data_IF_873231651312
#
_entry.id   IF_873231651312
#
_cell.length_a   1.000
_cell.length_b   1.000
_cell.length_c   1.000
_cell.angle_alpha   90.00
_cell.angle_beta   90.00
_cell.angle_gamma   90.00
#
_symmetry.space_group_name_H-M   'P 1'
#
loop_
_entity.id
_entity.type
_entity.pdbx_description
1 polymer ?
#
# COMPACT_ATOMS: atom_id res chain seq x y z
N UNK A 1 -17.54 -33.50 19.42
CA UNK A 1 -16.43 -33.36 18.02
C UNK A 1 -16.72 -31.93 17.65
N UNK A 2 -15.87 -31.49 17.76
CA UNK A 2 -16.02 -29.91 16.94
C UNK A 2 -16.15 -29.86 15.54
N UNK A 3 -17.13 -29.00 15.00
CA UNK A 3 -18.01 -29.42 13.26
C UNK A 3 -16.82 -28.67 13.12
N UNK A 4 -15.98 -29.18 11.90
CA UNK A 4 -14.85 -28.73 11.22
C UNK A 4 -15.68 -27.30 10.13
N UNK A 5 -14.64 -25.79 10.84
CA UNK A 5 -15.32 -24.80 9.99
C UNK A 5 -14.90 -24.72 8.75
N UNK A 6 -15.63 -24.46 7.44
CA UNK A 6 -15.09 -24.05 6.13
C UNK A 6 -14.30 -23.21 6.21
N UNK A 7 -13.30 -23.17 4.93
CA UNK A 7 -12.46 -22.25 5.06
C UNK A 7 -12.71 -21.33 4.36
N UNK A 8 -12.38 -20.03 3.95
CA UNK A 8 -12.91 -18.98 2.88
C UNK A 8 -13.88 -18.72 2.51
N UNK A 9 -14.44 -18.00 2.40
CA UNK A 9 -15.42 -17.23 1.44
C UNK A 9 -14.83 -15.99 0.95
N UNK A 10 -14.32 -16.19 -0.42
CA UNK A 10 -14.01 -14.94 -1.11
C UNK A 10 -15.34 -14.46 -2.01
N UNK A 11 -15.66 -13.24 -1.67
CA UNK A 11 -17.25 -13.27 -2.33
C UNK A 11 -16.40 -12.15 -3.61
N UNK A 12 -16.52 -13.52 -4.57
CA UNK A 12 -16.46 -13.03 -6.36
C UNK A 12 -16.92 -13.82 -6.79
N UNK A 13 -18.10 -13.08 -7.59
CA UNK A 13 -18.68 -13.45 -8.73
C UNK A 13 -18.81 -12.18 -9.82
N UNK A 14 -18.92 -12.14 -11.22
CA UNK A 14 -18.94 -11.05 -12.25
C UNK A 14 -20.38 -10.53 -11.43
N UNK A 15 -21.56 -11.46 -10.95
CA UNK A 15 -22.85 -11.25 -10.95
C UNK A 15 -23.09 -10.90 -9.30
N UNK A 16 -22.18 -10.72 -8.02
CA UNK A 16 -22.43 -10.27 -6.85
C UNK A 16 -22.46 -11.86 -5.84
N UNK A 17 -22.46 -12.91 -6.17
CA UNK A 17 -22.68 -14.22 -5.78
C UNK A 17 -22.25 -14.49 -4.89
N UNK A 18 -21.95 -15.11 -3.22
CA UNK A 18 -20.99 -15.42 -2.89
C UNK A 18 -20.14 -17.25 -4.06
N UNK A 19 -19.06 -17.04 -3.99
CA UNK A 19 -18.47 -18.58 -4.69
C UNK A 19 -17.57 -19.05 -3.87
N UNK A 20 -18.29 -20.29 -3.06
CA UNK A 20 -17.99 -21.36 -2.66
C UNK A 20 -16.75 -21.86 -3.32
N UNK A 21 -15.02 -21.68 -2.27
CA UNK A 21 -14.04 -22.05 -3.01
C UNK A 21 -14.44 -23.75 -3.18
N UNK A 22 -14.01 -24.65 -3.58
CA UNK A 22 -13.99 -26.17 -3.78
C UNK A 22 -12.68 -26.46 -2.33
N UNK A 23 -13.06 -27.43 -1.40
CA UNK A 23 -11.95 -27.98 -0.53
C UNK A 23 -11.04 -28.37 -1.25
N UNK A 24 -9.92 -28.01 -0.55
CA UNK A 24 -8.73 -28.37 -1.15
C UNK A 24 -8.70 -30.19 -1.22
N UNK A 25 -8.31 -30.98 -2.16
CA UNK A 25 -7.64 -32.46 -2.28
C UNK A 25 -7.56 -33.09 -0.94
N UNK A 26 -7.95 -33.66 -0.44
CA UNK A 26 -7.96 -34.16 0.79
C UNK A 26 -6.85 -35.11 0.75
N UNK A 27 -5.52 -34.88 1.91
CA UNK A 27 -4.54 -35.53 2.18
C UNK A 27 -4.89 -36.89 2.51
N UNK A 28 -3.78 -37.87 1.96
CA UNK A 28 -4.36 -39.38 2.31
C UNK A 28 -4.38 -39.42 3.82
N UNK A 29 -5.38 -40.26 3.86
CA UNK A 29 -5.60 -41.04 5.24
C UNK A 29 -5.23 -42.11 5.52
N UNK A 30 -4.94 -41.98 7.06
CA UNK A 30 -3.84 -42.86 7.37
C UNK A 30 -4.77 -44.59 7.18
N UNK A 31 -4.12 -45.02 6.94
CA UNK A 31 -4.70 -46.72 6.57
C UNK A 31 -5.64 -47.26 7.94
N UNK A 32 -6.82 -47.74 7.98
CA UNK A 32 -7.17 -48.59 8.76
C UNK A 32 -6.15 -49.61 9.23
N UNK A 33 -6.02 -50.46 10.22
CA UNK A 33 -5.25 -51.60 10.62
C UNK A 33 -5.73 -53.10 10.18
N UNK A 34 -5.29 -53.21 9.19
CA UNK A 34 -5.16 -54.68 8.46
C UNK A 34 -4.38 -55.39 7.97
N UNK A 35 -4.04 -56.51 8.52
CA UNK A 35 -2.63 -57.01 8.46
C UNK A 35 -2.86 -57.67 7.02
N UNK A 36 -1.23 -57.25 6.42
CA UNK A 36 -1.08 -58.49 5.03
C UNK A 36 0.07 -57.89 4.27
N UNK A 37 0.55 -58.84 4.38
CA UNK A 37 1.65 -59.29 3.16
C UNK A 37 2.77 -57.94 2.78
N UNK A 38 3.85 -57.76 2.24
CA UNK A 38 4.74 -56.29 1.93
C UNK A 38 4.48 -57.02 0.72
N UNK A 39 4.08 -55.62 -0.47
CA UNK A 39 5.03 -55.64 -2.06
C UNK A 39 6.44 -55.57 -2.50
N UNK A 40 6.94 -56.06 -3.26
CA UNK A 40 7.81 -56.05 -4.08
C UNK A 40 7.85 -54.25 -4.55
N UNK A 41 9.19 -54.10 -4.40
CA UNK A 41 9.80 -52.58 -4.73
C UNK A 41 10.33 -53.02 -6.28
N UNK A 42 9.44 -52.32 -7.28
CA UNK A 42 9.60 -52.03 -8.55
C UNK A 42 9.75 -50.77 -9.08
N UNK A 43 11.18 -50.53 -10.05
CA UNK A 43 12.04 -49.81 -10.75
C UNK A 43 11.13 -48.72 -11.39
N UNK A 44 10.52 -48.13 -10.57
CA UNK A 44 10.07 -46.39 -11.22
C UNK A 44 10.83 -45.19 -10.94
N UNK A 45 12.04 -45.32 -10.00
CA UNK A 45 13.00 -43.81 -10.01
C UNK A 45 13.73 -43.52 -10.69
N UNK A 46 14.05 -43.93 -12.13
CA UNK A 46 14.88 -43.59 -12.69
C UNK A 46 14.74 -42.76 -13.96
N UNK A 47 13.28 -42.84 -14.24
CA UNK A 47 13.46 -42.15 -15.21
C UNK A 47 12.52 -40.38 -15.13
N UNK A 48 12.53 -40.24 -13.95
CA UNK A 48 12.33 -38.91 -13.95
C UNK A 48 13.50 -37.78 -13.58
N UNK A 49 14.22 -38.02 -13.12
CA UNK A 49 15.26 -37.65 -13.46
C UNK A 49 16.20 -37.55 -14.42
N UNK A 50 15.83 -37.90 -15.55
CA UNK A 50 16.54 -37.75 -16.85
C UNK A 50 15.87 -36.67 -17.42
N UNK A 51 14.58 -36.92 -17.01
CA UNK A 51 13.63 -35.91 -17.81
C UNK A 51 14.07 -34.37 -17.41
N UNK A 52 14.55 -34.17 -16.33
CA UNK A 52 14.88 -32.74 -15.47
C UNK A 52 16.26 -32.27 -15.72
N UNK A 53 17.14 -33.33 -15.98
CA UNK A 53 18.35 -33.17 -16.68
C UNK A 53 18.30 -32.29 -18.03
N UNK A 54 17.66 -32.95 -18.85
CA UNK A 54 17.61 -32.81 -20.30
C UNK A 54 16.81 -31.02 -20.25
N UNK A 55 16.08 -30.93 -19.76
CA UNK A 55 15.21 -29.72 -19.34
C UNK A 55 16.25 -28.29 -19.19
N UNK A 56 17.00 -29.18 -18.46
CA UNK A 56 18.12 -27.51 -17.22
C UNK A 56 18.78 -27.27 -18.61
N UNK A 57 19.09 -29.02 -19.09
CA UNK A 57 20.52 -28.27 -20.29
C UNK A 57 19.73 -27.40 -21.73
N UNK A 58 18.68 -27.46 -21.92
CA UNK A 58 18.02 -26.81 -23.40
C UNK A 58 17.62 -25.42 -22.37
N UNK A 59 17.43 -25.17 -21.45
CA UNK A 59 17.75 -23.84 -20.54
C UNK A 59 18.60 -23.27 -20.85
N UNK A 60 19.79 -23.99 -20.46
CA UNK A 60 21.00 -23.29 -20.69
C UNK A 60 21.74 -23.07 -21.89
N UNK A 61 21.48 -23.91 -22.83
CA UNK A 61 21.46 -23.59 -24.52
C UNK A 61 20.59 -22.38 -24.93
N UNK A 62 19.18 -22.09 -24.40
CA UNK A 62 18.81 -20.85 -24.98
C UNK A 62 19.68 -19.71 -24.45
N UNK A 63 19.96 -19.56 -22.86
CA UNK A 63 20.80 -18.50 -22.25
C UNK A 63 21.84 -18.21 -22.98
N UNK A 64 22.62 -18.89 -23.38
CA UNK A 64 24.06 -18.93 -24.36
C UNK A 64 23.72 -18.68 -25.70
N UNK A 65 22.91 -18.94 -26.31
CA UNK A 65 22.61 -18.06 -27.71
C UNK A 65 22.36 -16.80 -27.59
N UNK A 66 21.17 -15.99 -26.75
CA UNK A 66 21.00 -14.63 -26.62
C UNK A 66 21.96 -14.07 -26.14
N UNK A 67 22.87 -14.38 -25.44
CA UNK A 67 24.66 -13.60 -24.75
C UNK A 67 25.16 -13.63 -25.93
N UNK A 68 24.85 -14.69 -27.10
CA UNK A 68 26.04 -14.24 -28.66
C UNK A 68 25.93 -13.07 -29.35
N UNK A 69 24.26 -13.02 -29.43
CA UNK A 69 23.75 -11.96 -30.12
C UNK A 69 23.61 -10.66 -30.08
N UNK A 70 23.97 -9.92 -28.48
CA UNK A 70 24.32 -8.23 -28.15
C UNK A 70 25.99 -8.08 -28.31
N UNK A 71 26.49 -8.66 -28.85
CA UNK A 71 28.01 -8.34 -28.94
C UNK A 71 28.43 -7.96 -30.47
N UNK A 72 28.13 -6.71 -30.94
CA UNK A 72 28.82 -6.27 -32.49
C UNK A 72 28.88 -4.75 -31.85
N UNK A 73 30.36 -4.59 -32.40
CA UNK A 73 30.73 -3.04 -31.56
C UNK A 73 30.54 -2.42 -33.16
N UNK A 74 30.02 -0.99 -32.34
CA UNK A 74 30.09 0.02 -33.80
C UNK A 74 31.26 1.17 -33.67
N UNK A 75 31.94 1.25 -34.53
CA UNK A 75 33.36 1.75 -35.08
C UNK A 75 32.73 3.26 -34.97
N UNK A 76 34.13 4.14 -34.75
CA UNK A 76 34.33 5.53 -34.42
C UNK A 76 33.52 6.36 -35.98
N UNK A 77 33.29 7.73 -35.17
CA UNK A 77 33.23 8.41 -36.80
C UNK A 77 33.67 9.82 -35.66
N UNK A 78 34.18 10.05 -35.86
CA UNK A 78 35.38 11.37 -35.94
C UNK A 78 34.65 12.56 -35.99
N UNK A 79 35.11 13.63 -34.81
CA UNK A 79 35.63 15.01 -34.57
C UNK A 79 34.99 15.90 -35.30
N UNK A 80 34.40 17.64 -34.91
CA UNK A 80 35.00 18.62 -35.09
C UNK A 80 35.11 19.68 -34.27
N UNK A 81 36.31 20.18 -34.22
CA UNK A 81 36.27 21.54 -33.15
C UNK A 81 35.85 22.66 -33.01
N UNK A 82 35.63 23.12 -31.85
CA UNK A 82 35.92 24.43 -31.28
C UNK A 82 35.56 25.66 -31.48
N UNK A 83 35.10 26.71 -30.74
CA UNK A 83 35.69 28.09 -30.63
C UNK A 83 35.42 28.86 -29.73
N UNK A 84 35.96 28.97 -28.64
CA UNK A 84 35.84 30.11 -27.68
C UNK A 84 35.91 31.73 -28.46
N UNK A 85 34.82 32.61 -27.10
CA UNK A 85 34.91 33.90 -27.18
C UNK A 85 34.62 34.51 -25.96
N UNK A 86 35.68 35.08 -25.47
CA UNK A 86 36.35 35.57 -24.09
C UNK A 86 35.48 37.09 -24.20
N UNK A 87 35.71 37.59 -22.84
CA UNK A 87 34.11 38.73 -22.77
C UNK A 87 34.89 39.91 -22.83
N UNK A 88 34.45 41.57 -22.65
CA UNK A 88 34.94 42.84 -22.90
C UNK A 88 33.75 43.77 -22.08
N UNK A 89 34.67 44.76 -21.78
CA UNK A 89 34.38 44.94 -20.00
C UNK A 89 33.08 46.22 -20.15
N UNK A 90 32.98 46.95 -19.00
CA UNK A 90 32.00 47.72 -18.51
C UNK A 90 32.34 49.09 -18.94
N UNK A 91 31.81 49.86 -19.26
CA UNK A 91 31.96 51.63 -19.06
C UNK A 91 31.14 51.82 -18.69
N UNK A 92 31.62 52.84 -17.61
CA UNK A 92 30.66 54.12 -16.44
C UNK A 92 30.33 55.50 -17.49
N UNK A 93 29.32 55.58 -17.10
CA UNK A 93 28.49 56.73 -17.20
C UNK A 93 27.56 57.14 -15.95
N UNK A 94 28.31 58.19 -15.07
CA UNK A 94 27.50 59.58 -14.74
C UNK A 94 25.99 59.86 -14.20
N UNK A 95 25.59 60.54 -13.20
CA UNK A 95 25.15 60.72 -12.50
C UNK A 95 23.94 60.94 -12.90
N UNK A 96 22.15 61.02 -12.62
CA UNK A 96 21.39 62.07 -12.78
C UNK A 96 20.77 62.00 -11.06
N UNK A 97 19.67 62.57 -11.56
CA UNK A 97 19.33 63.30 -10.41
C UNK A 97 17.97 62.62 -8.97
N UNK A 98 18.58 63.03 -7.94
CA UNK A 98 17.33 62.38 -7.09
C UNK A 98 16.25 62.80 -7.30
N UNK A 99 15.08 61.56 -7.62
CA UNK A 99 14.04 61.57 -7.18
C UNK A 99 13.52 61.41 -5.65
N UNK A 100 12.66 62.13 -5.42
CA UNK A 100 12.22 62.21 -4.13
C UNK A 100 11.11 61.00 -3.93
N UNK A 101 11.76 60.46 -3.18
CA UNK A 101 10.51 59.27 -2.49
C UNK A 101 9.41 59.43 -2.63
N UNK A 102 8.59 58.69 -3.33
CA UNK A 102 6.94 58.51 -3.22
C UNK A 102 6.35 57.87 -1.51
N UNK A 103 5.38 58.45 -1.10
CA UNK A 103 4.83 57.50 0.48
C UNK A 103 4.92 56.28 -0.14
N UNK A 104 5.07 55.06 0.31
CA UNK A 104 5.05 53.85 0.89
C UNK A 104 4.35 53.51 0.69
N UNK A 105 3.11 52.78 -0.12
CA UNK A 105 1.93 52.49 -0.12
C UNK A 105 2.20 51.21 1.13
N UNK A 106 0.73 51.45 2.03
CA UNK A 106 1.02 50.19 2.98
C UNK A 106 0.45 49.12 2.36
N UNK A 107 0.95 47.80 2.16
CA UNK A 107 0.58 46.68 1.73
C UNK A 107 -0.82 46.60 2.44
N UNK A 108 -1.51 46.36 0.95
CA UNK A 108 -2.97 45.87 1.53
C UNK A 108 -2.85 44.44 1.69
N UNK A 109 -4.02 43.83 2.83
CA UNK A 109 -3.98 43.00 3.37
C UNK A 109 -4.53 41.80 2.17
N UNK A 110 -3.27 40.87 2.48
CA UNK A 110 -3.89 39.80 1.09
C UNK A 110 -4.92 39.02 1.25
N UNK A 111 -5.87 38.89 0.44
CA UNK A 111 -7.68 38.26 1.18
C UNK A 111 -6.93 36.87 1.38
N UNK A 112 -7.72 36.60 3.11
CA UNK A 112 -7.89 35.48 3.78
C UNK A 112 -8.20 34.40 2.59
N UNK A 113 -7.62 33.14 2.31
CA UNK A 113 -7.95 31.99 1.73
C UNK A 113 -9.94 31.74 2.04
N UNK A 114 -11.01 32.02 1.42
CA UNK A 114 -12.28 32.07 1.74
C UNK A 114 -12.70 30.04 1.62
N UNK A 115 -11.77 29.02 1.54
CA UNK A 115 -11.69 27.80 1.67
C UNK A 115 -10.85 26.77 3.40
N UNK A 116 -11.13 25.84 3.07
CA UNK A 116 -10.74 24.96 3.95
C UNK A 116 -8.84 25.02 3.81
N UNK A 117 -7.40 24.73 4.65
CA UNK A 117 -6.81 24.64 4.42
C UNK A 117 -6.30 23.26 3.77
N UNK A 118 -5.40 23.51 3.15
CA UNK A 118 -4.81 21.59 2.58
C UNK A 118 -4.18 21.43 3.71
N UNK A 119 -4.58 19.72 3.19
CA UNK A 119 -3.98 18.71 3.97
C UNK A 119 -2.95 17.78 2.91
N UNK A 120 -2.05 17.58 4.25
CA UNK A 120 -1.21 16.47 3.67
C UNK A 120 -0.94 15.23 4.41
N UNK A 121 -1.00 14.10 3.63
CA UNK A 121 -1.16 12.68 3.94
C UNK A 121 0.42 12.06 3.06
N UNK A 122 0.57 11.41 3.83
CA UNK A 122 1.84 9.93 3.53
C UNK A 122 1.36 9.01 3.76
N UNK A 123 0.88 8.50 2.80
CA UNK A 123 0.32 6.75 2.52
C UNK A 123 1.46 5.53 2.36
N UNK A 124 1.43 4.47 3.12
CA UNK A 124 1.92 3.64 3.14
C UNK A 124 1.36 1.97 2.69
N UNK A 125 2.29 1.38 2.17
CA UNK A 125 1.19 -0.14 2.15
C UNK A 125 1.30 -0.83 3.42
N UNK A 126 1.10 -2.35 3.21
CA UNK A 126 1.47 -3.28 4.44
C UNK A 126 2.04 -3.31 5.63
N UNK A 127 1.69 -3.38 6.93
CA UNK A 127 2.69 -3.08 7.86
C UNK A 127 2.17 -4.18 8.76
N UNK A 128 3.08 -5.44 8.89
CA UNK A 128 2.65 -6.26 10.00
C UNK A 128 3.88 -6.13 11.44
N UNK A 129 3.34 -6.50 12.44
CA UNK A 129 4.08 -6.73 13.68
C UNK A 129 4.60 -8.25 13.61
N UNK A 130 4.60 -9.06 13.30
CA UNK A 130 4.85 -10.58 13.52
C UNK A 130 5.55 -10.80 12.55
N UNK A 131 6.21 -12.28 12.62
CA UNK A 131 7.11 -12.82 11.73
C UNK A 131 9.11 -11.92 12.07
N UNK A 132 9.68 -12.04 11.18
CA UNK A 132 11.00 -12.12 11.45
C UNK A 132 10.39 -10.40 11.57
N UNK A 133 9.59 -9.24 11.41
CA UNK A 133 9.63 -8.03 11.61
C UNK A 133 9.46 -7.89 13.41
N UNK A 134 8.86 -8.81 14.50
CA UNK A 134 8.70 -8.91 15.46
C UNK A 134 9.87 -8.88 16.35
N UNK A 135 11.13 -9.45 15.97
CA UNK A 135 12.31 -9.16 16.58
C UNK A 135 13.24 -8.01 15.96
N UNK A 136 12.64 -7.43 14.66
CA UNK A 136 13.06 -5.85 14.47
C UNK A 136 12.79 -4.83 14.85
N UNK A 137 11.23 -5.15 15.20
CA UNK A 137 10.46 -4.02 16.28
C UNK A 137 10.94 -4.22 17.58
N UNK A 138 11.22 -5.61 18.48
CA UNK A 138 12.22 -5.46 19.98
C UNK A 138 13.38 -4.94 19.94
N UNK A 139 14.26 -5.18 18.76
CA UNK A 139 15.98 -4.34 18.87
C UNK A 139 15.74 -2.83 18.08
N UNK A 140 15.33 -2.16 16.97
CA UNK A 140 15.31 -0.85 16.69
C UNK A 140 13.95 -0.21 16.82
N UNK A 141 12.67 -0.98 17.52
CA UNK A 141 12.03 0.12 17.55
C UNK A 141 11.43 1.60 16.64
N UNK A 142 11.28 2.50 16.26
CA UNK A 142 11.33 3.42 15.49
C UNK A 142 12.18 3.71 14.30
N UNK A 143 13.49 2.85 15.15
CA UNK A 143 14.72 2.90 13.79
C UNK A 143 14.33 2.09 12.78
N UNK A 144 12.94 1.10 12.72
CA UNK A 144 12.51 0.15 11.78
C UNK A 144 12.45 1.47 10.67
N UNK A 145 11.56 2.35 10.63
CA UNK A 145 11.08 3.53 10.33
C UNK A 145 12.25 4.54 9.39
N UNK A 146 13.18 4.38 10.20
CA UNK A 146 14.16 6.04 9.83
C UNK A 146 14.34 6.18 8.66
N UNK A 147 14.59 5.46 7.36
CA UNK A 147 14.67 5.75 5.76
C UNK A 147 13.47 6.70 5.79
N UNK A 148 12.35 6.18 5.98
CA UNK A 148 11.02 7.12 5.83
C UNK A 148 10.22 8.07 6.86
N UNK A 149 10.46 8.11 7.57
CA UNK A 149 9.95 8.61 8.77
C UNK A 149 9.87 10.28 8.82
N UNK A 150 10.65 10.40 8.08
CA UNK A 150 10.64 12.07 7.32
C UNK A 150 9.33 12.54 6.76
N UNK A 151 9.09 11.24 5.42
CA UNK A 151 7.55 11.80 4.62
C UNK A 151 6.83 11.60 5.88
N UNK A 152 6.55 10.77 6.87
CA UNK A 152 5.68 10.56 7.52
C UNK A 152 5.25 12.11 8.07
N UNK A 153 6.60 12.57 9.28
CA UNK A 153 6.59 13.49 10.01
C UNK A 153 6.62 14.74 9.35
N UNK A 154 6.42 14.93 8.33
CA UNK A 154 6.54 16.25 7.41
C UNK A 154 5.02 15.97 6.50
N UNK A 155 4.06 15.34 7.03
CA UNK A 155 2.74 15.43 6.91
C UNK A 155 1.42 15.36 8.08
N UNK A 156 0.49 15.71 7.72
CA UNK A 156 -0.85 16.03 8.99
C UNK A 156 -1.27 14.92 9.70
N UNK A 157 -0.97 13.97 8.05
CA UNK A 157 -1.47 12.34 8.71
C UNK A 157 -0.51 11.68 7.97
N UNK A 158 -0.17 10.38 9.09
CA UNK A 158 0.85 9.23 8.08
C UNK A 158 -0.34 8.05 8.34
N UNK A 159 -0.36 7.22 7.09
CA UNK A 159 -1.45 6.69 6.87
C UNK A 159 -1.10 5.17 6.53
N UNK A 160 -1.08 3.76 7.16
CA UNK A 160 -0.68 2.61 6.61
C UNK A 160 -2.02 1.21 7.02
N UNK A 161 -1.66 0.27 6.44
CA UNK A 161 -2.89 -0.65 6.58
C UNK A 161 -2.21 -1.59 7.41
N UNK A 162 -2.45 -1.37 8.25
CA UNK A 162 -2.27 -2.36 9.80
C UNK A 162 -2.50 -4.21 9.54
N UNK A 163 -1.61 -4.85 9.20
CA UNK A 163 -2.52 -6.21 8.52
C UNK A 163 -1.55 -7.50 9.60
N UNK A 164 -1.80 -6.76 10.44
CA UNK A 164 -1.66 -7.95 11.88
C UNK A 164 -2.27 -7.41 12.99
N UNK A 165 -3.06 -8.04 13.72
CA UNK A 165 -3.08 -7.62 15.26
C UNK A 165 -1.95 -7.49 16.12
N UNK A 166 -2.33 -6.87 17.08
CA UNK A 166 -0.98 -6.59 18.10
C UNK A 166 -1.38 -6.53 18.84
N UNK A 167 -0.79 -7.54 19.52
CA UNK A 167 -1.31 -8.49 21.13
C UNK A 167 -0.17 -9.76 21.54
N UNK A 168 0.17 -9.42 22.74
CA UNK A 168 0.86 -10.45 23.48
C UNK A 168 -0.17 -11.92 23.62
N UNK A 169 -1.31 -11.70 24.17
CA UNK A 169 -2.22 -12.89 23.50
C UNK A 169 -3.00 -13.52 22.46
N UNK A 170 -4.47 -13.69 22.66
CA UNK A 170 -5.10 -14.02 21.80
C UNK A 170 -5.31 -15.15 21.17
N UNK A 171 -6.59 -15.80 20.87
CA UNK A 171 -6.93 -16.96 20.21
C UNK A 171 -6.49 -17.28 18.89
N UNK A 172 -5.29 -17.84 18.46
CA UNK A 172 -4.73 -18.23 17.28
C UNK A 172 -6.29 -18.64 16.25
N UNK A 173 -5.87 -18.01 14.74
CA UNK A 173 -6.97 -18.79 14.09
C UNK A 173 -6.36 -20.07 13.97
N UNK A 174 -6.79 -21.56 14.09
CA UNK A 174 -5.89 -22.62 13.77
C UNK A 174 -6.44 -23.34 11.96
N UNK A 175 -7.57 -22.94 11.76
CA UNK A 175 -8.69 -22.98 10.97
C UNK A 175 -7.36 -22.37 9.83
N UNK A 176 -6.71 -21.55 9.69
CA UNK A 176 -6.00 -20.38 8.53
C UNK A 176 -4.30 -20.80 8.36
N UNK A 177 -4.27 -20.88 7.29
CA UNK A 177 -2.78 -21.65 6.76
C UNK A 177 -1.90 -20.38 7.35
N UNK A 178 -1.95 -19.26 7.35
CA UNK A 178 -1.37 -17.55 7.73
C UNK A 178 -1.79 -17.01 8.59
N UNK A 179 -0.97 -17.57 9.92
CA UNK A 179 -1.91 -16.33 11.09
C UNK A 179 -0.68 -15.31 12.06
N UNK A 180 -0.86 -14.53 11.32
CA UNK A 180 0.11 -13.31 12.37
C UNK A 180 -0.54 -12.71 13.39
N UNK A 181 0.85 -12.46 14.50
CA UNK A 181 0.59 -12.29 15.60
C UNK A 181 1.75 -10.94 15.74
N UNK A 182 1.35 -9.98 15.74
CA UNK A 182 1.71 -9.05 16.08
C UNK A 182 2.55 -8.34 17.09
N UNK A 183 3.77 -7.97 17.34
CA UNK A 183 4.18 -7.47 18.16
C UNK A 183 3.66 -6.34 18.73
N UNK A 184 2.96 -5.43 20.08
CA UNK A 184 2.59 -4.73 20.22
C UNK A 184 3.53 -3.65 20.50
N UNK A 185 4.95 -3.41 20.50
CA UNK A 185 6.07 -2.21 20.51
C UNK A 185 5.93 -1.98 19.08
N UNK A 186 4.95 -2.13 18.13
CA UNK A 186 4.85 -1.89 16.62
C UNK A 186 3.98 -0.27 16.76
N UNK A 187 3.50 -0.01 17.59
CA UNK A 187 2.39 0.75 17.78
C UNK A 187 3.37 2.31 17.78
N UNK A 188 4.02 2.22 19.26
CA UNK A 188 4.98 3.45 19.63
C UNK A 188 5.50 3.46 18.64
N UNK A 189 6.49 2.52 17.98
CA UNK A 189 7.29 2.46 16.46
C UNK A 189 6.61 3.21 15.51
N UNK A 190 5.38 2.91 15.64
CA UNK A 190 4.59 3.80 14.22
C UNK A 190 4.17 5.34 14.58
N UNK A 191 4.17 5.25 15.76
CA UNK A 191 3.38 7.12 16.38
C UNK A 191 4.37 7.66 16.04
N UNK A 192 6.20 7.06 17.14
CA UNK A 192 7.54 7.81 17.07
C UNK A 192 7.39 8.41 15.53
N UNK A 193 7.13 7.52 14.52
CA UNK A 193 7.69 8.10 12.92
C UNK A 193 7.25 9.04 12.30
N UNK A 194 5.86 9.27 12.96
CA UNK A 194 4.54 9.89 12.56
C UNK A 194 3.76 9.23 11.58
N UNK A 195 3.31 8.15 12.23
CA UNK A 195 2.24 7.67 11.36
C UNK A 195 1.06 7.17 12.51
N UNK A 196 0.04 7.98 12.35
CA UNK A 196 -0.80 8.11 13.43
C UNK A 196 -2.68 7.88 12.88
N UNK A 197 -2.66 7.44 11.26
CA UNK A 197 -3.68 6.37 11.25
C UNK A 197 -3.44 5.15 10.95
N UNK A 198 -4.02 4.10 10.85
CA UNK A 198 -3.99 2.77 10.79
C UNK A 198 -5.25 2.25 10.35
N UNK A 199 -5.46 1.58 8.99
CA UNK A 199 -6.45 0.66 8.83
C UNK A 199 -6.48 -0.70 9.61
N UNK A 200 -7.12 -1.05 9.67
CA UNK A 200 -7.55 -2.56 10.10
C UNK A 200 -8.42 -3.65 9.52
N UNK A 201 -8.88 -2.92 8.16
CA UNK A 201 -10.04 -3.73 7.68
C UNK A 201 -9.28 -4.37 6.16
N UNK A 202 -8.46 -5.58 7.06
CA UNK A 202 -7.88 -7.04 6.18
C UNK A 202 -7.79 -8.14 6.51
N UNK A 203 -7.58 -8.80 6.02
CA UNK A 203 -7.65 -10.79 5.97
C UNK A 203 -6.85 -10.93 7.09
N UNK A 204 -6.34 -10.04 8.02
CA UNK A 204 -5.19 -10.51 9.25
C UNK A 204 -5.65 -10.22 10.46
N UNK A 205 -6.52 -8.86 10.49
CA UNK A 205 -7.05 -8.15 11.95
C UNK A 205 -7.58 -9.40 12.61
N UNK A 206 -8.33 -10.07 12.49
CA UNK A 206 -8.59 -11.23 13.26
C UNK A 206 -8.39 -12.48 13.49
N UNK A 207 -7.02 -12.56 13.08
CA UNK A 207 -5.72 -13.47 13.60
C UNK A 207 -5.79 -14.25 14.88
N UNK A 208 -5.61 -13.24 15.50
CA UNK A 208 -5.73 -13.91 17.23
C UNK A 208 -7.03 -13.77 17.53
N UNK A 209 -7.73 -13.61 17.35
CA UNK A 209 -9.67 -13.89 17.41
C UNK A 209 -9.94 -12.12 17.86
N UNK A 210 -11.06 -12.11 18.54
CA UNK A 210 -11.43 -10.72 18.82
C UNK A 210 -10.73 -10.21 20.31
N UNK A 211 -10.17 -10.75 21.33
CA UNK A 211 -9.08 -10.15 22.36
C UNK A 211 -8.21 -10.21 21.31
N UNK A 212 -7.65 -10.55 20.38
CA UNK A 212 -6.29 -9.81 19.77
C UNK A 212 -6.51 -8.53 18.81
N UNK A 213 -7.76 -8.52 18.64
CA UNK A 213 -8.31 -7.32 17.79
C UNK A 213 -8.78 -6.04 18.37
N UNK A 214 -9.10 -6.46 19.02
CA UNK A 214 -9.65 -5.52 20.54
C UNK A 214 -7.81 -5.03 21.38
N UNK A 215 -7.18 -5.85 21.65
CA UNK A 215 -5.96 -5.60 22.31
C UNK A 215 -5.52 -4.39 20.74
N UNK A 216 -5.36 -4.69 19.78
CA UNK A 216 -4.90 -3.82 18.72
C UNK A 216 -5.58 -2.06 18.97
N UNK A 217 -6.50 -2.22 19.33
CA UNK A 217 -7.36 -1.03 19.55
C UNK A 217 -6.73 -0.24 20.70
N UNK A 218 -6.35 -1.09 21.46
CA UNK A 218 -5.71 -0.64 23.06
C UNK A 218 -4.16 -0.06 22.35
N UNK A 219 -3.48 -0.79 21.97
CA UNK A 219 -2.31 -0.40 21.97
C UNK A 219 -1.98 0.74 20.76
N UNK A 220 -2.86 0.62 19.70
CA UNK A 220 -2.89 1.78 19.01
C UNK A 220 -3.57 3.45 19.54
N UNK A 221 -4.43 3.14 20.57
CA UNK A 221 -5.26 4.15 21.02
C UNK A 221 -3.81 4.81 22.35
N UNK A 222 -3.27 3.86 22.66
CA UNK A 222 -2.03 3.67 23.83
C UNK A 222 -1.00 5.00 23.14
N UNK A 223 -0.84 4.73 21.89
CA UNK A 223 -0.03 5.24 21.29
C UNK A 223 -0.08 6.35 20.23
N UNK A 224 -1.45 6.83 20.68
CA UNK A 224 -2.25 8.09 20.18
C UNK A 224 -2.57 7.88 18.03
N UNK A 225 -2.45 7.08 17.93
CA UNK A 225 -2.95 6.32 16.09
C UNK A 225 -4.12 5.72 16.37
N UNK A 226 -4.76 6.49 15.56
CA UNK A 226 -6.48 6.11 15.24
C UNK A 226 -6.70 4.89 14.54
N UNK A 227 -7.27 3.96 14.75
CA UNK A 227 -7.93 2.85 14.08
C UNK A 227 -9.15 3.29 13.40
N UNK A 228 -9.12 2.85 11.78
CA UNK A 228 -10.38 2.73 11.07
C UNK A 228 -10.46 1.11 10.69
N UNK A 229 -11.76 1.08 9.84
CA UNK A 229 -12.33 0.14 8.84
C UNK A 229 -12.02 -1.36 10.02
N UNK A 230 -11.68 -1.42 11.30
CA UNK A 230 -12.36 -2.48 12.17
C UNK A 230 -12.70 -1.70 13.00
N UNK A 231 -13.99 -2.35 14.14
CA UNK A 231 -14.72 -2.60 15.42
C UNK A 231 -14.93 -2.88 16.31
N UNK A 232 -15.48 -2.65 17.64
CA UNK A 232 -16.18 -3.39 18.22
C UNK A 232 -17.61 -4.14 17.76
N UNK A 233 -17.65 -3.36 16.44
CA UNK A 233 -19.32 -4.20 15.94
C UNK A 233 -19.22 -3.36 14.86
N UNK A 234 -20.19 -3.57 13.66
CA UNK A 234 -20.18 -3.14 12.46
C UNK A 234 -20.62 -2.40 12.43
N UNK A 235 -21.06 -1.08 13.15
CA UNK A 235 -21.60 0.43 12.74
C UNK A 235 -20.00 0.78 13.49
N UNK A 236 -19.41 0.66 14.12
CA UNK A 236 -17.80 1.13 15.00
C UNK A 236 -17.07 0.88 13.75
N UNK A 237 -17.23 -0.38 12.93
CA UNK A 237 -16.22 -0.57 11.95
C UNK A 237 -16.31 0.31 10.70
N UNK A 238 -17.61 0.52 10.73
CA UNK A 238 -17.97 1.30 9.02
C UNK A 238 -18.12 3.20 9.37
N UNK A 239 -17.65 3.02 11.04
CA UNK A 239 -17.79 4.50 11.08
C UNK A 239 -17.19 5.58 10.61
N UNK A 240 -15.86 5.28 10.17
CA UNK A 240 -14.65 5.51 9.76
C UNK A 240 -13.53 6.81 11.33
N UNK A 241 -13.14 7.63 10.98
CA UNK A 241 -12.59 9.20 12.05
C UNK A 241 -12.57 10.03 10.75
N UNK A 242 -13.14 11.30 12.12
CA UNK A 242 -12.90 12.55 11.79
C UNK A 242 -12.32 13.01 12.16
N UNK A 243 -10.51 13.80 11.72
CA UNK A 243 -9.83 14.35 12.50
C UNK A 243 -9.23 15.62 11.59
N UNK A 244 -8.93 16.46 13.03
CA UNK A 244 -8.54 18.07 12.65
C UNK A 244 -7.08 17.75 12.38
N UNK A 245 -6.79 19.19 11.94
CA UNK A 245 -5.50 19.75 11.69
C UNK A 245 -5.89 21.33 11.52
N UNK A 246 -4.45 22.37 11.23
CA UNK A 246 -4.51 23.42 11.51
C UNK A 246 -6.07 23.78 10.20
N UNK A 247 -6.68 24.16 10.46
CA UNK A 247 -7.65 24.93 9.25
C UNK A 247 -8.39 23.69 8.28
N UNK A 248 -8.26 22.77 8.49
CA UNK A 248 -9.37 22.04 7.77
C UNK A 248 -9.71 20.24 8.78
N UNK A 249 -10.32 19.71 7.97
CA UNK A 249 -11.11 18.68 8.67
C UNK A 249 -10.50 17.09 7.82
N UNK A 250 -10.46 16.11 7.84
CA UNK A 250 -10.13 14.92 7.26
C UNK A 250 -10.80 13.69 7.69
N UNK A 251 -11.74 13.46 6.82
CA UNK A 251 -11.97 11.94 6.55
C UNK A 251 -11.32 10.53 6.74
N UNK A 252 -10.92 9.54 7.38
CA UNK A 252 -10.29 8.05 7.08
C UNK A 252 -11.43 7.14 6.94
N UNK A 253 -11.76 6.55 6.35
CA UNK A 253 -12.28 4.98 6.69
C UNK A 253 -11.13 3.54 6.03
N UNK A 254 -12.02 2.63 6.33
CA UNK A 254 -11.06 1.25 5.56
C UNK A 254 -12.30 0.42 5.92
N UNK A 255 -11.88 0.00 4.46
CA UNK A 255 -12.67 -1.38 3.68
C UNK A 255 -12.07 -2.80 3.46
N UNK A 256 -12.39 -3.89 3.72
CA UNK A 256 -12.07 -5.26 3.09
C UNK A 256 -12.71 -5.77 2.01
N UNK A 257 -12.47 -6.33 0.99
CA UNK A 257 -13.31 -7.41 0.24
C UNK A 257 -12.66 -8.76 0.63
N UNK A 258 -11.12 -8.88 1.42
CA UNK A 258 -11.12 -10.47 1.51
C UNK A 258 -11.22 -10.56 3.14
N UNK A 259 -12.05 -11.13 3.19
CA UNK A 259 -12.99 -11.45 4.23
C UNK A 259 -12.98 -13.05 5.06
N UNK A 260 -12.07 -13.38 5.39
CA UNK A 260 -11.99 -14.30 5.81
C UNK A 260 -13.43 -14.97 7.59
N UNK A 261 -13.94 -15.72 7.18
CA UNK A 261 -15.24 -16.77 8.04
C UNK A 261 -14.75 -15.94 9.41
N UNK A 262 -16.00 -15.31 9.61
CA UNK A 262 -15.75 -14.64 11.48
C UNK A 262 -14.62 -13.27 11.41
N UNK A 263 -14.35 -12.40 10.24
CA UNK A 263 -13.27 -11.45 10.23
C UNK A 263 -14.42 -10.45 10.42
N UNK A 264 -15.43 -10.39 9.51
CA UNK A 264 -16.47 -9.22 9.41
C UNK A 264 -17.08 -8.59 10.68
N UNK A 265 -17.24 -7.41 10.99
CA UNK A 265 -17.76 -7.25 12.05
C UNK A 265 -19.79 -7.33 12.22
N UNK A 266 -20.10 -7.90 13.11
CA UNK A 266 -21.77 -7.87 13.40
C UNK A 266 -22.44 -6.60 14.16
N UNK A 267 -23.63 -6.70 14.25
CA UNK A 267 -24.14 -5.92 14.88
C UNK A 267 -23.62 -5.87 16.08
N UNK A 268 -23.33 -7.09 16.63
CA UNK A 268 -22.95 -7.67 18.42
C UNK A 268 -21.31 -8.01 18.74
N UNK A 269 -20.37 -8.18 17.67
CA UNK A 269 -19.08 -8.68 17.66
C UNK A 269 -18.36 -8.01 17.11
N UNK A 270 -17.43 -7.68 17.37
CA UNK A 270 -15.82 -7.06 16.98
C UNK A 270 -15.43 -7.77 15.67
N UNK A 271 -15.10 -6.86 14.45
CA UNK A 271 -14.58 -7.28 13.41
C UNK A 271 -14.06 -6.24 12.17
N UNK A 272 -13.83 -6.42 11.31
CA UNK A 272 -13.58 -5.44 10.23
C UNK A 272 -14.86 -5.32 9.47
N UNK A 273 -14.27 -4.08 9.04
CA UNK A 273 -16.03 -3.27 7.56
C UNK A 273 -15.35 -3.70 6.38
N UNK A 274 -16.58 -4.91 5.65
CA UNK A 274 -16.87 -4.77 4.30
C UNK A 274 -16.78 -4.39 3.58
N UNK A 275 -16.24 -4.35 2.48
CA UNK A 275 -16.29 -3.50 1.09
C UNK A 275 -17.47 -4.32 0.62
N UNK A 276 -17.19 -4.88 -1.01
CA UNK A 276 -18.03 -5.21 -2.15
C UNK A 276 -19.35 -5.61 -1.71
N UNK A 277 -19.27 -6.48 -0.74
CA UNK A 277 -20.25 -7.27 -0.10
C UNK A 277 -21.29 -6.23 0.41
N UNK A 278 -21.26 -4.89 0.41
CA UNK A 278 -21.50 -4.39 1.05
C UNK A 278 -21.91 -2.83 0.18
N UNK A 279 -21.28 -2.65 -0.74
CA UNK A 279 -21.16 -1.21 -1.17
C UNK A 279 -21.90 -0.26 -1.63
N UNK A 280 -23.44 -0.78 -1.10
CA UNK A 280 -24.53 0.42 -0.82
C UNK A 280 -23.68 1.40 0.43
N UNK A 281 -24.02 0.74 1.41
CA UNK A 281 -23.33 0.82 2.77
C UNK A 281 -21.89 1.65 2.74
N UNK A 282 -20.97 1.18 2.37
CA UNK A 282 -19.50 1.90 1.45
C UNK A 282 -19.74 3.26 1.31
N UNK A 283 -20.65 2.97 -0.03
CA UNK A 283 -20.91 3.98 -0.56
C UNK A 283 -21.57 5.57 0.07
N UNK A 284 -22.65 5.14 1.30
CA UNK A 284 -23.27 6.03 1.99
C UNK A 284 -22.52 6.12 3.36
N UNK A 285 -21.83 5.52 3.70
CA UNK A 285 -20.70 5.89 4.27
C UNK A 285 -19.39 7.24 4.50
N UNK A 286 -19.04 6.86 3.27
CA UNK A 286 -18.32 7.97 2.05
C UNK A 286 -18.67 9.52 1.86
N UNK A 287 -20.01 9.40 1.73
CA UNK A 287 -20.92 10.46 1.66
C UNK A 287 -21.17 11.38 2.79
N UNK A 288 -21.34 10.43 3.81
CA UNK A 288 -21.81 10.61 5.25
C UNK A 288 -20.22 11.62 5.93
N UNK A 289 -19.32 10.74 5.60
CA UNK A 289 -17.83 11.40 6.11
C UNK A 289 -17.51 12.95 5.33
N UNK A 290 -17.99 12.49 3.66
CA UNK A 290 -17.94 13.91 3.24
C UNK A 290 -18.42 15.17 3.18
N UNK A 291 -19.75 14.81 4.01
CA UNK A 291 -20.55 15.83 4.58
C UNK A 291 -19.78 16.63 5.67
N UNK A 292 -19.05 16.10 6.63
CA UNK A 292 -18.34 16.39 8.05
C UNK A 292 -16.69 16.70 8.13
N UNK A 293 -16.30 16.17 6.88
CA UNK A 293 -14.88 16.67 6.48
C UNK A 293 -14.43 17.21 4.96
N UNK A 294 -13.42 17.99 5.26
CA UNK A 294 -13.13 18.85 3.91
C UNK A 294 -12.76 17.90 2.57
N UNK A 295 -12.09 16.92 3.39
CA UNK A 295 -11.13 15.87 2.47
C UNK A 295 -11.43 14.24 3.34
N UNK A 296 -11.62 13.07 2.78
CA UNK A 296 -11.96 11.88 2.40
C UNK A 296 -10.82 11.29 2.42
N UNK A 297 -10.08 10.70 3.04
CA UNK A 297 -9.51 9.19 2.54
C UNK A 297 -9.96 7.96 2.54
N UNK A 298 -9.85 6.89 1.81
CA UNK A 298 -10.24 5.65 2.02
C UNK A 298 -9.43 4.72 1.72
N UNK A 299 -8.80 3.70 2.58
CA UNK A 299 -8.23 2.83 2.69
C UNK A 299 -8.86 1.46 1.67
N UNK A 300 -8.45 0.32 1.32
CA UNK A 300 -9.32 -0.27 0.55
C UNK A 300 -8.37 -1.83 0.67
N UNK A 301 -8.67 -3.42 0.84
CA UNK A 301 -8.13 -4.15 0.61
C UNK A 301 -8.82 -4.95 0.33
N UNK A 302 -8.27 -5.10 -0.83
CA UNK A 302 -8.55 -5.92 -2.20
C UNK A 302 -8.11 -6.63 -3.33
N UNK A 303 -8.66 -7.36 -3.62
CA UNK A 303 -8.13 -8.14 -4.56
C UNK A 303 -7.54 -9.62 -4.70
N UNK A 304 -6.34 -10.30 -5.54
CA UNK A 304 -5.71 -11.10 -5.24
C UNK A 304 -3.91 -11.02 -4.92
N UNK A 305 -3.53 -11.92 -3.93
CA UNK A 305 -1.85 -11.79 -3.64
C UNK A 305 -1.31 -12.07 -4.90
N UNK A 306 -0.05 -11.22 -5.17
CA UNK A 306 0.71 -11.88 -6.16
C UNK A 306 -0.10 -10.68 -7.37
N UNK A 307 -1.44 -10.23 -7.55
CA UNK A 307 -2.02 -10.27 -8.94
C UNK A 307 -1.66 -8.56 -9.21
N UNK A 308 -1.15 -8.59 -10.65
CA UNK A 308 -1.13 -6.86 -10.94
C UNK A 308 -2.15 -6.60 -11.51
N UNK A 309 -2.28 -5.57 -12.14
CA UNK A 309 -3.34 -4.42 -12.63
C UNK A 309 -4.90 -4.84 -11.58
N UNK A 310 -6.07 -4.08 -11.32
CA UNK A 310 -6.53 -4.15 -10.68
C UNK A 310 -7.82 -4.86 -11.99
N UNK A 311 -8.75 -5.55 -11.57
CA UNK A 311 -9.84 -6.18 -12.02
C UNK A 311 -11.08 -4.95 -12.69
N UNK A 312 -11.89 -5.57 -13.63
CA UNK A 312 -13.06 -4.88 -13.59
C UNK A 312 -13.65 -4.19 -11.95
N UNK A 313 -13.84 -5.44 -10.95
CA UNK A 313 -14.64 -5.06 -9.58
C UNK A 313 -13.56 -4.22 -8.87
N UNK A 314 -12.32 -4.23 -8.88
CA UNK A 314 -11.98 -3.05 -8.19
C UNK A 314 -11.49 -1.73 -8.68
N UNK A 315 -11.89 -1.85 -10.07
CA UNK A 315 -11.77 -0.46 -10.73
C UNK A 315 -13.26 0.32 -10.49
N UNK A 316 -14.35 -0.39 -10.86
CA UNK A 316 -15.65 -0.39 -9.99
C UNK A 316 -15.39 0.57 -8.94
N UNK A 317 -15.09 -0.32 -7.97
CA UNK A 317 -15.27 -0.26 -6.74
C UNK A 317 -14.48 1.21 -6.45
N UNK A 318 -13.17 1.65 -7.00
CA UNK A 318 -12.31 2.57 -6.60
C UNK A 318 -13.01 4.28 -7.12
N UNK A 319 -13.28 3.92 -8.33
CA UNK A 319 -14.49 4.44 -8.91
C UNK A 319 -15.48 5.22 -8.39
N UNK A 320 -16.11 3.93 -7.26
CA UNK A 320 -17.49 4.15 -6.63
C UNK A 320 -16.96 4.68 -5.60
N UNK A 321 -15.65 5.11 -5.03
CA UNK A 321 -15.66 5.69 -3.64
C UNK A 321 -15.04 7.03 -4.18
N UNK A 322 -14.58 7.56 -5.36
CA UNK A 322 -14.21 8.84 -5.75
C UNK A 322 -15.68 9.47 -5.86
N UNK A 323 -16.71 8.75 -6.81
CA UNK A 323 -18.13 9.12 -7.12
C UNK A 323 -18.87 9.55 -5.83
N UNK A 324 -18.80 8.65 -4.67
CA UNK A 324 -19.16 8.86 -3.14
C UNK A 324 -18.54 9.65 -2.44
N UNK A 325 -17.45 10.91 -2.82
CA UNK A 325 -16.53 11.84 -2.25
C UNK A 325 -15.43 11.81 -1.53
N UNK A 326 -14.78 10.78 -1.71
CA UNK A 326 -13.21 10.22 -1.59
C UNK A 326 -12.34 11.30 -2.40
N UNK A 327 -11.54 11.46 -1.74
CA UNK A 327 -10.41 12.33 -2.71
C UNK A 327 -9.26 11.33 -3.26
N UNK A 328 -9.13 10.57 -2.16
CA UNK A 328 -8.18 9.41 -2.38
C UNK A 328 -8.36 8.45 -2.00
N UNK A 329 -7.98 7.48 -2.96
CA UNK A 329 -8.22 5.73 -2.63
C UNK A 329 -6.62 5.52 -1.98
N UNK A 330 -6.48 5.04 -1.25
CA UNK A 330 -5.18 4.00 -0.78
C UNK A 330 -5.73 2.62 -0.67
N UNK A 331 -4.89 1.75 -1.37
CA UNK A 331 -5.74 0.39 -1.61
C UNK A 331 -4.68 -0.84 -1.39
N UNK A 332 -4.65 -2.12 -0.78
CA UNK A 332 -4.03 -2.85 -0.23
C UNK A 332 -3.90 -4.14 -0.55
N UNK A 333 -3.31 -5.58 -0.24
CA UNK A 333 -3.34 -6.63 -0.06
C UNK A 333 -2.58 -7.48 -1.43
N UNK A 334 -2.77 -6.96 -2.70
CA UNK A 334 -1.84 -7.31 -3.87
C UNK A 334 -0.42 -7.94 -3.38
N UNK A 335 0.32 -7.17 -2.29
CA UNK A 335 1.72 -7.13 -1.85
C UNK A 335 3.03 -7.29 -3.51
N UNK A 336 1.80 -6.54 -4.15
CA UNK A 336 2.76 -5.90 -5.41
C UNK A 336 2.58 -4.30 -5.36
N UNK A 337 3.51 -3.66 -6.12
CA UNK A 337 3.04 -2.32 -6.84
C UNK A 337 2.09 -2.41 -7.43
N UNK A 338 0.90 -1.54 -7.92
CA UNK A 338 0.03 -1.63 -9.21
C UNK A 338 0.18 0.42 -9.39
N UNK A 339 -0.50 0.25 -10.72
CA UNK A 339 -0.72 1.73 -11.21
C UNK A 339 -1.57 2.86 -10.00
N UNK A 340 -1.90 3.94 -10.18
CA UNK A 340 -1.91 4.92 -10.10
C UNK A 340 -3.31 5.09 -11.33
N UNK A 341 -4.76 6.10 -10.66
CA UNK A 341 -5.57 6.21 -11.69
C UNK A 341 -6.12 7.94 -10.90
N UNK A 342 -5.67 8.72 -11.76
CA UNK A 342 -6.93 10.00 -12.03
C UNK A 342 -8.57 9.66 -12.30
N UNK A 343 -9.19 10.51 -11.31
CA UNK A 343 -10.60 9.57 -11.83
C UNK A 343 -11.44 11.02 -11.40
N UNK A 344 -12.42 11.51 -12.08
CA UNK A 344 -13.29 12.47 -11.39
C UNK A 344 -12.92 13.54 -10.38
N UNK A 345 -11.74 14.11 -10.11
CA UNK A 345 -11.08 14.72 -9.33
C UNK A 345 -10.48 14.31 -8.00
N UNK A 346 -10.65 12.72 -8.22
CA UNK A 346 -9.56 11.89 -6.97
C UNK A 346 -8.30 11.56 -8.17
N UNK A 347 -7.64 10.55 -6.80
CA UNK A 347 -6.75 10.00 -6.85
C UNK A 347 -7.19 8.09 -6.22
N UNK A 348 -7.06 7.28 -7.21
CA UNK A 348 -7.17 5.69 -6.76
C UNK A 348 -5.96 5.62 -6.91
N UNK A 349 -4.99 4.72 -5.79
CA UNK A 349 -4.10 4.61 -5.31
C UNK A 349 -3.88 1.88 -5.47
N UNK A 350 -4.34 1.49 -6.46
CA UNK A 350 -4.94 0.54 -6.75
C UNK A 350 -3.89 -0.36 -5.63
N UNK A 351 -2.74 -0.18 -5.69
CA UNK A 351 -1.45 -1.18 -4.41
C UNK A 351 -0.63 -0.49 -4.26
N UNK A 352 -0.34 0.01 -3.12
CA UNK A 352 0.84 0.30 -2.11
C UNK A 352 1.89 -0.67 -2.22
N UNK A 353 1.81 -1.84 -2.08
CA UNK A 353 2.70 -3.09 -1.88
C UNK A 353 2.97 -2.89 -0.08
N UNK A 354 4.17 -3.88 0.35
CA UNK A 354 4.38 -3.60 1.69
C UNK A 354 5.11 -2.58 1.75
N UNK A 355 4.92 -2.37 3.43
CA UNK A 355 5.89 -1.17 3.81
C UNK A 355 7.05 -1.92 4.64
N UNK A 356 6.67 -2.56 5.58
CA UNK A 356 7.00 -3.31 6.53
C UNK A 356 6.26 -4.45 6.87
N UNK A 357 7.38 -5.68 5.99
CA UNK A 357 7.07 -6.84 5.83
C UNK A 357 8.03 -8.09 5.38
N UNK A 358 8.52 -8.98 6.51
CA UNK A 358 8.95 -10.18 6.17
C UNK A 358 8.99 -11.15 5.46
N UNK A 359 10.20 -11.86 4.58
CA UNK A 359 10.18 -12.84 3.90
C UNK A 359 9.79 -12.67 1.92
N UNK A 360 9.96 -10.89 1.97
CA UNK A 360 9.74 -11.06 0.68
C UNK A 360 11.06 -10.52 0.23
N UNK A 361 10.72 -11.06 -1.30
CA UNK A 361 11.74 -10.35 -1.95
C UNK A 361 11.89 -10.04 -3.36
N UNK A 362 12.37 -9.71 -4.06
CA UNK A 362 12.47 -9.16 -5.57
C UNK A 362 11.21 -8.07 -5.90
N UNK A 363 10.23 -8.33 -6.37
CA UNK A 363 9.06 -7.49 -6.79
C UNK A 363 8.26 -6.94 -5.74
N UNK A 364 8.09 -8.37 -4.72
CA UNK A 364 7.26 -7.84 -3.46
C UNK A 364 7.81 -7.07 -2.45
N UNK A 365 9.11 -6.73 -2.51
CA UNK A 365 9.90 -6.42 -1.52
C UNK A 365 10.24 -4.90 -2.23
N UNK A 366 9.44 -4.68 -3.43
CA UNK A 366 9.46 -3.24 -4.11
C UNK A 366 8.07 -2.35 -3.78
N UNK A 367 8.17 -1.40 -3.36
CA UNK A 367 6.76 -0.45 -2.66
C UNK A 367 7.08 0.55 -2.73
N UNK A 368 5.94 1.76 -2.51
CA UNK A 368 5.86 2.94 -2.49
C UNK A 368 5.50 3.64 -1.47
N UNK A 369 5.61 4.84 -1.12
CA UNK A 369 4.99 6.04 -0.50
C UNK A 369 4.17 6.96 -1.33
N UNK A 370 2.54 7.36 -0.55
CA UNK A 370 2.35 8.24 -1.70
C UNK A 370 2.28 9.63 -0.55
N UNK A 371 3.25 10.79 -0.81
CA UNK A 371 2.66 11.65 -0.64
C UNK A 371 1.90 12.56 -1.37
N UNK A 372 0.67 12.84 -0.52
CA UNK A 372 -0.01 13.64 -1.17
C UNK A 372 -0.47 15.21 -0.45
N UNK A 373 -0.41 16.39 -1.14
CA UNK A 373 -0.81 17.41 -0.73
C UNK A 373 -2.46 17.32 -0.89
N UNK A 374 -3.50 18.23 -0.49
CA UNK A 374 -5.02 17.99 -1.29
C UNK A 374 -5.49 19.32 -0.51
N UNK A 375 -5.78 19.91 -2.03
CA UNK A 375 -6.63 21.24 -2.15
C UNK A 375 -8.11 21.40 -2.02
N UNK A 376 -8.82 22.58 -2.18
CA UNK A 376 -9.74 22.07 -3.05
C UNK A 376 -10.10 22.48 -4.21
N UNK A 377 -8.82 23.03 -5.10
CA UNK A 377 -8.83 22.51 -6.36
C UNK A 377 -7.62 21.46 -6.57
N UNK A 378 -6.47 20.90 -6.04
CA UNK A 378 -6.26 20.25 -6.78
C UNK A 378 -5.22 19.28 -5.55
N UNK A 379 -5.01 18.06 -5.98
CA UNK A 379 -4.02 16.66 -5.53
C UNK A 379 -3.01 16.78 -6.11
N UNK A 380 -2.12 17.28 -5.43
CA UNK A 380 -0.26 17.08 -5.90
C UNK A 380 -0.13 15.88 -5.15
N UNK A 381 0.38 14.49 -6.11
CA UNK A 381 0.75 13.43 -5.13
C UNK A 381 1.99 13.09 -5.68
N UNK A 382 2.97 12.79 -4.66
CA UNK A 382 4.54 12.33 -4.83
C UNK A 382 4.63 11.16 -4.76
N UNK A 383 4.88 10.26 -5.45
CA UNK A 383 5.32 8.26 -5.48
C UNK A 383 6.94 8.89 -5.14
N UNK A 384 7.05 8.15 -3.77
CA UNK A 384 8.72 7.81 -3.25
C UNK A 384 8.89 5.99 -3.50
N UNK A 385 9.67 5.72 -4.21
CA UNK A 385 10.27 4.37 -4.56
C UNK A 385 10.86 4.15 -3.15
N UNK A 386 10.39 2.91 -2.96
CA UNK A 386 11.07 1.90 -1.45
C UNK A 386 11.78 0.81 -1.87
N UNK A 387 12.43 0.33 -0.98
CA UNK A 387 13.11 -0.90 -0.70
C UNK A 387 12.70 -1.65 0.28
N UNK A 388 12.21 -3.22 1.00
CA UNK A 388 11.91 -3.55 1.72
C UNK A 388 13.09 -4.48 2.07
N UNK A 389 14.05 -4.85 3.11
CA UNK A 389 14.71 -5.59 3.21
C UNK A 389 14.28 -7.28 3.57
N UNK A 390 14.79 -8.28 3.91
CA UNK A 390 14.51 -9.95 3.97
C UNK A 390 13.45 -9.85 4.85
N UNK A 391 14.32 -8.97 6.34
CA UNK A 391 13.87 -8.84 7.40
C UNK A 391 12.46 -7.63 7.96
N UNK A 392 12.01 -7.48 6.61
CA UNK A 392 11.00 -6.32 6.53
C UNK A 392 11.04 -4.72 6.91
N UNK A 393 12.39 -4.29 6.72
CA UNK A 393 12.92 -2.89 6.94
C UNK A 393 12.78 -1.83 5.92
N UNK A 394 12.10 -0.89 5.67
CA UNK A 394 12.03 -0.25 4.34
C UNK A 394 12.97 0.74 4.63
N UNK A 395 13.67 0.95 2.96
CA UNK A 395 14.77 1.92 2.87
C UNK A 395 14.22 2.99 0.88
N UNK A 396 14.38 4.41 1.20
CA UNK A 396 13.88 4.82 -0.07
C UNK A 396 14.88 4.51 -0.86
N UNK A 397 14.62 3.64 -1.93
CA UNK A 397 15.03 2.97 -3.34
C UNK A 397 15.49 4.32 -4.14
N UNK A 398 16.98 4.12 -4.84
CA UNK A 398 17.23 5.08 -5.20
C UNK A 398 18.44 4.68 -6.70
N UNK A 399 18.55 5.58 -7.53
CA UNK A 399 19.38 5.03 -8.91
C UNK A 399 18.61 4.14 -9.59
N UNK A 400 19.34 3.25 -10.24
CA UNK A 400 18.49 2.57 -11.16
C UNK A 400 17.56 1.28 -10.63
N UNK A 401 17.63 1.17 -9.21
CA UNK A 401 16.06 0.45 -8.08
C UNK A 401 14.80 0.75 -8.06
N UNK A 402 14.91 2.72 -7.74
CA UNK A 402 14.32 3.77 -8.14
C UNK A 402 13.44 3.47 -8.81
N UNK A 403 14.62 4.41 -10.31
CA UNK A 403 13.33 4.26 -11.26
C UNK A 403 13.14 3.18 -12.04
N UNK A 404 13.51 1.91 -11.63
CA UNK A 404 12.83 1.14 -12.57
C UNK A 404 11.29 0.62 -11.86
N UNK A 405 11.07 0.82 -10.48
CA UNK A 405 10.35 0.36 -9.53
C UNK A 405 9.11 1.93 -10.13
N UNK A 406 9.58 3.17 -10.39
CA UNK A 406 9.00 4.31 -10.93
C UNK A 406 8.72 4.23 -12.29
N UNK A 407 9.81 3.48 -13.18
CA UNK A 407 9.14 3.14 -14.61
C UNK A 407 8.11 2.40 -14.45
N UNK A 408 7.66 1.33 -13.65
CA UNK A 408 7.14 0.02 -13.58
C UNK A 408 5.60 0.84 -13.67
N UNK A 409 5.31 1.51 -12.02
CA UNK A 409 4.20 2.14 -11.51
C UNK A 409 3.87 2.77 -12.55
N UNK A 410 4.69 4.11 -13.44
CA UNK A 410 4.06 4.64 -14.44
C UNK A 410 3.76 4.07 -15.57
N UNK A 411 4.06 2.83 -16.14
CA UNK A 411 3.34 2.05 -17.26
C UNK A 411 2.29 1.52 -16.58
N UNK A 412 2.07 0.92 -15.65
CA UNK A 412 1.10 0.55 -15.10
C UNK A 412 -0.48 1.73 -14.81
N UNK A 413 0.04 2.70 -14.73
CA UNK A 413 -0.54 3.97 -14.40
C UNK A 413 -0.97 4.75 -15.61
N UNK A 414 0.14 4.05 -16.97
CA UNK A 414 -0.36 4.64 -18.39
C UNK A 414 -1.68 4.19 -18.82
N UNK A 415 -1.86 2.57 -18.33
CA UNK A 415 -3.14 1.44 -18.92
C UNK A 415 -4.06 1.83 -18.19
N UNK A 416 -3.87 2.52 -17.23
CA UNK A 416 -5.66 3.39 -16.51
C UNK A 416 -5.43 4.98 -17.19
N UNK A 417 -5.00 5.01 -17.88
CA UNK A 417 -4.89 6.35 -18.47
C UNK A 417 -4.43 7.61 -17.55
N UNK A 418 -3.61 7.17 -17.00
CA UNK A 418 -3.14 8.14 -15.91
C UNK A 418 -1.15 8.48 -16.32
N UNK A 419 -0.96 9.93 -16.26
CA UNK A 419 0.42 10.03 -16.39
C UNK A 419 0.90 10.24 -15.11
N UNK A 420 2.15 9.43 -15.37
CA UNK A 420 3.17 9.90 -14.25
C UNK A 420 4.62 10.77 -14.21
N UNK A 421 4.97 11.59 -14.68
CA UNK A 421 5.70 12.52 -14.48
C UNK A 421 7.04 11.99 -13.34
N UNK A 422 8.31 11.14 -14.26
CA UNK A 422 9.38 10.74 -13.38
C UNK A 422 10.58 12.05 -13.07
N UNK A 423 10.97 12.69 -12.35
CA UNK A 423 12.13 13.43 -11.78
C UNK A 423 12.95 13.56 -10.60
N UNK A 424 13.98 13.50 -9.99
CA UNK A 424 14.57 13.69 -9.36
C UNK A 424 14.39 11.81 -8.42
N UNK A 425 14.21 11.05 -8.81
CA UNK A 425 14.04 9.66 -8.38
C UNK A 425 12.60 9.58 -7.81
N UNK A 426 11.60 10.55 -7.85
CA UNK A 426 10.04 10.24 -7.51
C UNK A 426 9.49 10.89 -9.24
N UNK A 427 7.87 10.05 -8.66
CA UNK A 427 6.93 10.05 -9.44
C UNK A 427 6.21 11.04 -9.03
N UNK A 428 5.65 11.86 -10.20
CA UNK A 428 4.57 13.06 -9.41
C UNK A 428 2.98 12.75 -10.37
N UNK A 429 2.26 12.85 -10.08
CA UNK A 429 0.75 13.28 -10.52
C UNK A 429 0.31 14.75 -10.14
N UNK A 430 -0.50 14.79 -10.36
CA UNK A 430 -1.24 16.05 -10.44
C UNK A 430 -3.14 15.87 -10.78
N UNK A 431 -3.54 16.50 -9.75
CA UNK A 431 -5.27 15.91 -10.22
C UNK A 431 -6.32 17.25 -10.56
N UNK A 432 -6.40 17.88 -11.01
CA UNK A 432 -7.20 18.83 -11.07
C UNK A 432 -8.71 18.70 -10.60
N UNK A 433 -9.47 19.26 -9.69
CA UNK A 433 -10.27 19.14 -9.12
C UNK A 433 -11.52 19.93 -9.25
#
# INVERSE_FOLDING_TARGET
PPRARKPYTVYRSEDGAAVEAAPPPRGPQPPASGGGRPPRRGRRRRRRGLLLVVVVLVVLAAVAAVAVATLRPFGDGTSTTARTAAPQPAAAAAGGPTQTAAPTATPTPSPTPTGPAAVTVTAGGDVIGGFGVSSVVGSMGSGLFRSVASFFKSSDFGFVNLESPLTYGGDPQGWKDVVIKGNPALAPAMAKSGINVVTMANNHAGDMGDSGLLDSFRYCKKAGITVVGAGKNLKAAQAGAVLETDGATAAFLGFSDVLPVGYPATSSSPGTSPGRANINAVKANIRAAAKKADYVFVAWHWNFEYKRAPSYLESSEGKAAIDAGADIVFAHHPHLLDGVQVYHGGLICYSLGNLVFSGFAGETAQTMLVKAKVTPHAIDAKLIPLQISGSGVPTVATGSTGLSILQRVKSLSAALGTSVKIADNRGYVHVNR
#
